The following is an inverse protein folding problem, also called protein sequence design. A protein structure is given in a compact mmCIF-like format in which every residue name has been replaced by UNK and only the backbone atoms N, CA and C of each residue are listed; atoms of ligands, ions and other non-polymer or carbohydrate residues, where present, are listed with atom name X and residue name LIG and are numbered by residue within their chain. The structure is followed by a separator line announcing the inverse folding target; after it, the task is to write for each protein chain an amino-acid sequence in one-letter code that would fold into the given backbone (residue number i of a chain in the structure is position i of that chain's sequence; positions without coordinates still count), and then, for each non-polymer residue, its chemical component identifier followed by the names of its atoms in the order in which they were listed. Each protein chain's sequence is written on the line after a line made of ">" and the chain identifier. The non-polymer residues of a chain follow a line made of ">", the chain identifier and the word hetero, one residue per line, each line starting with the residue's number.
data_IF_408816014720
#
_entry.id   IF_408816014720
#
_cell.length_a   1.000
_cell.length_b   1.000
_cell.length_c   1.000
_cell.angle_alpha   90.00
_cell.angle_beta   90.00
_cell.angle_gamma   90.00
#
_symmetry.space_group_name_H-M   'P 1'
#
loop_
_entity.id
_entity.type
_entity.pdbx_description
1 polymer ?
#
# COMPACT_ATOMS: atom_id res chain seq x y z
N UNK A 1 18.49 -3.92 8.63
CA UNK A 1 17.11 -3.65 7.08
C UNK A 1 16.02 -3.81 7.48
N UNK A 2 14.98 -2.57 6.90
CA UNK A 2 13.69 -2.62 7.83
C UNK A 2 12.60 -2.77 6.20
N UNK A 3 11.90 -3.58 6.47
CA UNK A 3 10.88 -3.15 5.14
C UNK A 3 9.59 -2.44 5.97
N UNK A 4 8.99 -1.49 5.19
CA UNK A 4 7.91 -0.74 5.59
C UNK A 4 6.31 -1.48 4.23
N UNK A 5 5.60 -1.36 4.77
CA UNK A 5 4.34 -1.84 4.49
C UNK A 5 3.44 -0.60 4.94
N UNK A 6 2.10 -0.99 3.76
CA UNK A 6 0.82 -0.10 4.13
C UNK A 6 -0.03 -1.07 4.89
N UNK A 7 -0.74 -0.54 6.15
CA UNK A 7 -1.96 -0.97 6.74
C UNK A 7 -2.95 -0.77 6.33
N UNK A 8 -3.13 -1.34 4.96
CA UNK A 8 -4.83 -1.34 3.98
C UNK A 8 -5.54 -1.98 4.39
N UNK A 9 -6.28 -0.86 4.19
CA UNK A 9 -8.23 -1.49 5.27
C UNK A 9 -9.05 -2.58 4.23
N UNK A 10 -8.25 -3.42 4.28
CA UNK A 10 -8.91 -4.70 2.63
C UNK A 10 -9.91 -4.81 3.33
N UNK A 11 -10.85 -5.02 4.45
CA UNK A 11 -12.34 -5.01 4.34
C UNK A 11 -13.29 -4.11 4.39
N UNK A 12 -12.68 -2.43 4.05
CA UNK A 12 -13.32 -1.58 3.42
C UNK A 12 -13.01 -1.66 1.84
N UNK A 13 -11.87 -1.73 1.71
CA UNK A 13 -11.25 -1.63 0.13
C UNK A 13 -12.28 -2.64 -0.64
N UNK A 14 -12.74 -3.84 -0.24
CA UNK A 14 -13.45 -4.97 -1.08
C UNK A 14 -15.38 -4.35 -1.15
N UNK A 15 -15.61 -3.26 -0.03
CA UNK A 15 -17.03 -2.68 -0.28
C UNK A 15 -17.24 -2.05 -1.60
N UNK A 16 -16.10 -2.03 -2.40
CA UNK A 16 -16.81 -1.10 -3.89
C UNK A 16 -16.72 -2.66 -4.65
N UNK A 17 -17.83 -2.95 -5.03
CA UNK A 17 -18.17 -3.85 -5.86
C UNK A 17 -17.47 -4.41 -7.04
N UNK A 18 -16.87 -3.28 -7.48
CA UNK A 18 -16.63 -3.03 -9.48
C UNK A 18 -15.01 -3.62 -8.83
N UNK A 19 -14.56 -3.59 -7.62
CA UNK A 19 -13.13 -3.44 -7.45
C UNK A 19 -12.65 -5.02 -6.62
N UNK A 20 -13.96 -5.22 -5.58
CA UNK A 20 -14.15 -6.14 -4.77
C UNK A 20 -13.22 -7.88 -5.09
N UNK A 21 -13.81 -8.38 -6.48
CA UNK A 21 -13.17 -9.70 -6.71
C UNK A 21 -11.55 -9.11 -7.00
N UNK A 22 -10.63 -8.69 -7.42
CA UNK A 22 -9.48 -8.26 -8.30
C UNK A 22 -8.65 -7.71 -6.18
N UNK A 23 -9.76 -7.37 -5.52
CA UNK A 23 -8.75 -6.69 -4.17
C UNK A 23 -9.07 -8.65 -3.48
N UNK A 24 -9.96 -9.13 -3.25
CA UNK A 24 -9.85 -10.66 -2.85
C UNK A 24 -9.14 -11.27 -3.74
N UNK A 25 -9.33 -11.36 -4.89
CA UNK A 25 -7.78 -12.60 -5.68
C UNK A 25 -6.26 -12.11 -5.07
N UNK A 26 -5.89 -11.04 -4.30
CA UNK A 26 -4.58 -10.51 -4.54
C UNK A 26 -4.19 -11.38 -3.02
N UNK A 27 -5.21 -11.36 -2.01
CA UNK A 27 -4.99 -11.73 -0.76
C UNK A 27 -4.01 -11.20 0.05
N UNK A 28 -4.24 -9.76 0.29
CA UNK A 28 -3.32 -9.25 0.79
C UNK A 28 -3.22 -9.40 1.93
N UNK A 29 -4.32 -9.76 2.78
CA UNK A 29 -4.26 -10.40 4.37
C UNK A 29 -3.17 -11.50 4.60
N UNK A 30 -2.91 -12.33 3.34
CA UNK A 30 -2.20 -13.60 3.24
C UNK A 30 -0.71 -13.37 3.43
N UNK A 31 -0.31 -12.30 2.41
CA UNK A 31 0.66 -11.78 1.97
C UNK A 31 1.35 -11.23 3.53
N UNK A 32 0.68 -10.28 3.94
CA UNK A 32 1.37 -9.28 5.49
C UNK A 32 1.38 -10.21 6.16
N UNK A 33 0.63 -11.30 6.46
CA UNK A 33 1.13 -12.43 7.61
C UNK A 33 2.40 -13.10 7.08
N UNK A 34 2.64 -13.73 6.12
CA UNK A 34 4.23 -13.89 5.46
C UNK A 34 5.03 -13.05 5.72
N UNK A 35 4.94 -12.32 5.40
CA UNK A 35 6.13 -10.74 5.28
C UNK A 35 6.32 -11.15 6.77
N UNK A 36 5.52 -10.85 7.65
CA UNK A 36 5.57 -10.69 9.05
C UNK A 36 6.54 -12.05 9.84
N UNK A 37 6.01 -13.37 9.20
CA UNK A 37 6.33 -14.51 9.16
C UNK A 37 8.33 -14.41 9.11
N UNK A 38 8.11 -13.99 8.08
CA UNK A 38 9.61 -13.97 7.52
C UNK A 38 10.41 -12.85 7.81
N UNK A 39 10.34 -12.09 8.49
CA UNK A 39 10.83 -10.81 8.87
C UNK A 39 10.97 -11.34 10.33
N UNK A 40 10.50 -12.26 11.10
CA UNK A 40 11.08 -12.50 12.33
C UNK A 40 12.13 -14.04 11.73
N UNK A 41 11.56 -15.27 10.62
CA UNK A 41 12.78 -15.67 10.37
C UNK A 41 14.00 -15.21 9.76
N UNK A 42 13.99 -14.44 9.33
CA UNK A 42 15.47 -13.55 8.95
C UNK A 42 15.85 -12.55 9.93
N UNK A 43 14.94 -11.86 10.85
CA UNK A 43 15.76 -11.23 11.47
C UNK A 43 15.51 -9.79 11.23
N UNK A 44 14.40 -9.70 10.45
CA UNK A 44 14.37 -8.35 9.95
C UNK A 44 13.32 -7.70 10.24
N UNK A 45 13.44 -6.29 10.62
CA UNK A 45 12.24 -5.09 10.72
C UNK A 45 11.18 -5.11 9.64
N UNK A 46 10.23 -5.44 10.33
CA UNK A 46 8.76 -5.48 9.71
C UNK A 46 8.09 -4.38 9.81
N UNK A 47 7.46 -3.38 9.78
CA UNK A 47 6.66 -2.15 10.16
C UNK A 47 5.72 -1.86 9.12
N UNK A 48 4.15 -1.62 9.89
CA UNK A 48 3.53 -1.41 9.42
C UNK A 48 2.69 0.66 8.92
N UNK A 49 2.82 1.19 8.27
CA UNK A 49 2.59 2.28 8.07
C UNK A 49 1.33 2.65 7.60
N UNK A 50 0.17 4.15 8.47
CA UNK A 50 -0.59 3.93 7.83
C UNK A 50 -0.55 4.91 6.09
N UNK A 51 -1.68 3.86 5.23
CA UNK A 51 -1.69 3.97 4.20
C UNK A 51 -2.34 5.68 3.68
N UNK A 52 -2.78 6.82 4.27
CA UNK A 52 -2.65 7.88 4.10
C UNK A 52 -2.09 8.54 3.15
N UNK A 53 -1.98 9.00 1.87
CA UNK A 53 -1.84 10.02 0.62
C UNK A 53 -0.24 9.44 0.62
N UNK A 54 -0.12 7.99 0.68
CA UNK A 54 0.76 7.70 0.45
C UNK A 54 1.36 7.72 -1.04
N UNK A 55 -0.01 7.35 -2.02
CA UNK A 55 -0.16 7.52 -3.10
C UNK A 55 -0.46 8.48 -3.72
N UNK A 56 -0.38 9.47 -3.13
CA UNK A 56 -0.19 11.13 -3.61
C UNK A 56 0.51 12.29 -3.06
N UNK A 57 1.27 11.68 -2.53
CA UNK A 57 2.14 12.94 -1.84
C UNK A 57 3.38 12.21 -2.91
N UNK A 58 3.99 13.63 -3.32
CA UNK A 58 5.45 13.19 -4.11
C UNK A 58 6.56 13.18 -3.16
N UNK A 59 7.12 11.91 -2.95
CA UNK A 59 8.36 11.70 -2.45
C UNK A 59 9.47 12.06 -2.17
N UNK A 60 9.14 13.26 -3.57
CA UNK A 60 10.70 14.21 -3.26
C UNK A 60 10.21 16.06 -2.82
N UNK A 61 8.93 16.46 -2.98
CA UNK A 61 8.50 17.68 -2.54
C UNK A 61 6.93 17.39 -1.71
N UNK A 62 6.81 16.51 -1.40
CA UNK A 62 5.67 16.38 0.10
C UNK A 62 4.28 16.99 -0.64
N UNK A 63 4.18 17.57 -1.65
CA UNK A 63 3.05 17.59 -2.50
C UNK A 63 1.91 16.87 -2.98
N UNK A 64 0.68 17.10 -2.59
CA UNK A 64 -0.54 15.87 -2.99
C UNK A 64 -1.19 16.10 -4.00
N UNK A 65 -0.37 15.17 -4.91
CA UNK A 65 -1.07 14.95 -6.47
C UNK A 65 -2.07 14.46 -6.30
N UNK A 66 -3.40 15.06 -6.05
CA UNK A 66 -4.77 13.85 -6.09
C UNK A 66 -4.89 13.04 -7.75
N UNK A 67 -5.39 12.23 -7.29
CA UNK A 67 -5.20 10.55 -8.78
C UNK A 67 -6.52 10.25 -8.48
N UNK A 68 -7.12 9.79 -9.33
CA UNK A 68 -7.83 8.39 -9.92
C UNK A 68 -6.98 7.31 -9.11
N UNK A 69 -8.09 6.23 -9.23
CA UNK A 69 -7.43 4.66 -8.92
C UNK A 69 -6.96 4.03 -10.37
N UNK A 70 -7.48 5.01 -11.34
CA UNK A 70 -6.86 4.52 -12.92
C UNK A 70 -5.63 4.99 -13.04
N UNK A 71 -5.08 6.19 -12.17
CA UNK A 71 -3.77 6.96 -12.43
C UNK A 71 -2.99 5.85 -11.94
N UNK A 72 -1.66 5.23 -13.03
CA UNK A 72 -0.81 4.42 -12.73
C UNK A 72 0.65 4.98 -12.56
N UNK A 73 0.80 6.20 -13.10
CA UNK A 73 1.90 6.98 -12.99
C UNK A 73 1.76 8.22 -12.16
N UNK A 74 2.84 8.25 -11.31
CA UNK A 74 2.85 9.69 -10.55
C UNK A 74 3.72 10.65 -11.59
N UNK A 75 3.22 11.76 -11.84
CA UNK A 75 3.46 12.93 -12.16
C UNK A 75 3.56 14.25 -10.93
N UNK A 76 4.31 14.69 -10.64
CA UNK A 76 4.77 16.24 -10.08
C UNK A 76 5.23 17.00 -10.66
N UNK A 77 4.98 18.08 -10.23
CA UNK A 77 5.16 19.38 -10.72
C UNK A 77 7.04 19.44 -10.51
N UNK A 78 7.68 18.97 -9.63
CA UNK A 78 9.09 18.83 -9.02
C UNK A 78 9.79 18.04 -10.28
N UNK A 79 9.19 17.23 -11.21
CA UNK A 79 9.70 16.01 -11.61
C UNK A 79 8.94 15.03 -11.30
#
# INVERSE_FOLDING_TARGET
>A
DLVAFEKLQVKNMVKNSKLAKSISDVGWSLFTQWLEYFGKVYGRVIVSVAPQYTSQNCSNCGEIVRKSLSVRTHVCQCG
#
